data_IF_453814178093
#
_entry.id   IF_453814178093
#
_cell.length_a   1.000
_cell.length_b   1.000
_cell.length_c   1.000
_cell.angle_alpha   90.00
_cell.angle_beta   90.00
_cell.angle_gamma   90.00
#
_symmetry.space_group_name_H-M   'P 1'
#
loop_
_entity.id
_entity.type
_entity.pdbx_description
1 polymer ?
#
# COMPACT_ATOMS: atom_id res chain seq x y z
N UNK A 1 -7.56 -31.76 -50.67
CA UNK A 1 -8.72 -30.15 -50.64
C UNK A 1 -8.98 -30.69 -49.38
N UNK A 2 -8.84 -29.94 -48.08
CA UNK A 2 -9.15 -29.86 -46.83
C UNK A 2 -7.97 -28.44 -46.45
N UNK A 3 -8.09 -27.66 -46.30
CA UNK A 3 -7.31 -26.42 -45.58
C UNK A 3 -7.82 -26.19 -44.23
N UNK A 4 -6.94 -26.86 -43.55
CA UNK A 4 -7.58 -26.24 -41.82
C UNK A 4 -6.53 -24.79 -41.50
N UNK A 5 -7.33 -23.97 -41.59
CA UNK A 5 -6.44 -22.64 -41.23
C UNK A 5 -5.94 -22.54 -39.68
N UNK A 6 -4.80 -22.27 -39.57
CA UNK A 6 -4.12 -21.93 -38.35
C UNK A 6 -4.60 -20.86 -38.04
N UNK A 7 -5.21 -20.73 -36.72
CA UNK A 7 -5.56 -19.07 -35.86
C UNK A 7 -4.07 -18.83 -35.16
N UNK A 8 -3.70 -17.78 -36.15
CA UNK A 8 -2.04 -17.07 -35.70
C UNK A 8 -2.84 -16.31 -34.61
N UNK A 9 -2.23 -16.47 -33.46
CA UNK A 9 -2.49 -15.37 -32.26
C UNK A 9 -1.00 -14.42 -32.44
N UNK A 10 -1.87 -13.14 -32.31
CA UNK A 10 -1.10 -12.30 -32.50
C UNK A 10 0.31 -12.14 -31.12
N UNK A 11 1.21 -12.30 -31.29
CA UNK A 11 2.30 -11.99 -30.32
C UNK A 11 2.44 -10.62 -30.11
N UNK A 12 1.86 -10.52 -28.82
CA UNK A 12 2.12 -9.09 -28.13
C UNK A 12 3.62 -9.26 -27.83
N UNK A 13 4.44 -8.65 -28.27
CA UNK A 13 6.07 -8.52 -27.90
C UNK A 13 5.90 -7.04 -26.45
N UNK A 14 5.58 -7.89 -25.35
CA UNK A 14 5.62 -6.97 -24.32
C UNK A 14 6.65 -6.29 -23.55
N UNK A 15 7.29 -5.61 -24.73
CA UNK A 15 8.95 -5.10 -24.42
C UNK A 15 8.79 -3.52 -25.07
N UNK A 16 8.00 -3.17 -24.85
CA UNK A 16 7.93 -1.14 -24.29
C UNK A 16 6.75 -1.19 -23.94
N UNK A 17 6.93 -0.81 -22.30
CA UNK A 17 5.49 -0.17 -21.90
C UNK A 17 5.74 1.22 -22.19
N UNK A 18 5.31 1.84 -23.35
CA UNK A 18 5.16 3.64 -23.89
C UNK A 18 4.50 4.11 -23.06
N UNK A 19 4.58 5.32 -22.17
CA UNK A 19 3.73 6.24 -21.80
C UNK A 19 2.56 6.15 -21.64
N UNK A 20 1.99 5.78 -23.07
CA UNK A 20 0.18 4.87 -23.28
C UNK A 20 -0.19 3.56 -23.04
N UNK A 21 0.70 2.74 -22.63
CA UNK A 21 -0.16 1.52 -21.96
C UNK A 21 0.27 1.64 -20.73
N UNK A 22 0.77 2.78 -20.14
CA UNK A 22 0.37 2.93 -18.30
C UNK A 22 -0.88 3.14 -18.60
N UNK A 23 -1.30 4.42 -19.04
CA UNK A 23 -2.44 4.88 -19.71
C UNK A 23 -3.32 3.68 -19.67
N UNK A 24 -4.24 3.19 -18.85
CA UNK A 24 -5.30 2.17 -19.40
C UNK A 24 -6.51 3.11 -20.07
N UNK A 25 -7.38 2.25 -20.89
CA UNK A 25 -7.99 2.60 -22.18
C UNK A 25 -9.29 3.32 -21.55
N UNK A 26 -9.18 3.03 -20.29
CA UNK A 26 -10.51 3.78 -19.26
C UNK A 26 -9.86 5.54 -18.83
N UNK A 27 -8.82 5.83 -19.15
CA UNK A 27 -8.69 7.24 -18.99
C UNK A 27 -8.96 8.23 -20.21
N UNK A 28 -9.48 7.51 -20.69
CA UNK A 28 -10.42 8.47 -22.59
C UNK A 28 -11.24 8.91 -21.94
N UNK A 29 -11.76 8.94 -21.08
CA UNK A 29 -12.67 9.51 -20.29
C UNK A 29 -12.75 10.94 -21.00
N UNK A 30 -14.36 11.11 -21.42
CA UNK A 30 -14.72 12.43 -22.17
C UNK A 30 -14.02 13.71 -22.04
N UNK A 31 -12.98 14.42 -22.81
CA UNK A 31 -12.20 15.37 -22.87
C UNK A 31 -13.22 16.91 -22.63
N UNK A 32 -14.19 16.66 -23.08
CA UNK A 32 -15.34 17.96 -22.14
C UNK A 32 -15.77 17.57 -20.92
N UNK A 33 -15.09 16.71 -20.18
CA UNK A 33 -15.20 17.06 -18.48
C UNK A 33 -14.88 17.90 -17.82
N UNK A 34 -15.51 18.83 -16.80
CA UNK A 34 -14.83 19.80 -15.91
C UNK A 34 -13.65 19.09 -15.28
N UNK A 35 -12.49 19.25 -15.15
CA UNK A 35 -11.37 18.91 -14.39
C UNK A 35 -11.91 19.57 -12.86
N UNK A 36 -11.31 18.28 -11.56
CA UNK A 36 -11.39 18.43 -10.43
C UNK A 36 -12.12 17.66 -10.12
N UNK A 37 -12.39 17.70 -8.33
CA UNK A 37 -12.92 16.89 -7.62
C UNK A 37 -14.20 16.45 -7.64
N UNK A 38 -14.16 15.18 -8.07
CA UNK A 38 -15.73 14.82 -8.25
C UNK A 38 -16.51 14.07 -6.88
N UNK A 39 -17.99 14.19 -6.65
CA UNK A 39 -18.09 13.53 -5.36
C UNK A 39 -17.50 13.85 -3.84
N UNK A 40 -17.04 15.26 -4.27
CA UNK A 40 -16.70 16.16 -2.53
C UNK A 40 -17.69 16.02 -1.91
N UNK A 41 -17.92 15.70 -0.50
CA UNK A 41 -17.84 16.03 0.71
C UNK A 41 -18.41 18.00 0.73
N UNK A 42 -19.69 17.62 1.41
CA UNK A 42 -20.10 19.17 1.73
C UNK A 42 -18.99 20.40 2.39
N UNK A 43 -19.24 21.43 2.06
CA UNK A 43 -18.32 22.72 1.95
C UNK A 43 -17.32 22.69 3.26
N UNK A 44 -18.57 22.45 4.32
CA UNK A 44 -18.34 22.40 5.68
C UNK A 44 -17.59 21.21 6.23
N UNK A 45 -17.04 20.04 5.44
CA UNK A 45 -17.49 18.85 6.02
C UNK A 45 -15.53 18.69 6.52
N UNK A 46 -15.72 18.13 7.37
CA UNK A 46 -14.50 18.13 8.38
C UNK A 46 -13.52 17.25 7.67
N UNK A 47 -12.18 17.77 8.23
CA UNK A 47 -10.69 16.35 7.60
C UNK A 47 -10.72 15.07 7.12
N UNK A 48 -11.87 14.25 8.52
CA UNK A 48 -11.88 12.98 8.95
C UNK A 48 -12.89 12.70 7.44
N UNK A 49 -13.79 13.41 7.20
CA UNK A 49 -14.65 13.12 5.64
C UNK A 49 -13.80 12.97 4.72
N UNK A 50 -12.73 13.81 4.52
CA UNK A 50 -12.12 13.34 2.96
C UNK A 50 -11.19 12.17 3.19
N UNK A 51 -10.31 11.89 4.72
CA UNK A 51 -10.20 10.66 4.59
C UNK A 51 -10.51 9.43 4.37
N UNK A 52 -12.19 9.50 4.77
CA UNK A 52 -13.07 8.50 4.76
C UNK A 52 -13.32 8.19 3.49
N UNK A 53 -13.08 9.03 2.54
CA UNK A 53 -13.31 8.58 0.77
C UNK A 53 -12.44 7.56 0.36
N UNK A 54 -10.88 7.67 1.04
CA UNK A 54 -10.20 6.82 0.52
C UNK A 54 -10.03 5.80 1.95
N UNK A 55 -10.16 5.55 3.00
CA UNK A 55 -9.81 4.65 3.90
C UNK A 55 -11.92 4.34 4.19
N UNK A 56 -12.44 3.93 3.09
CA UNK A 56 -13.50 3.12 3.58
C UNK A 56 -13.99 2.24 4.43
N UNK A 57 -15.00 1.77 4.35
CA UNK A 57 -15.26 0.75 5.54
C UNK A 57 -14.71 -0.99 4.60
N UNK A 58 -15.46 -0.57 3.22
CA UNK A 58 -14.84 -1.93 2.66
C UNK A 58 -13.05 -2.55 2.85
N UNK A 59 -12.35 -1.11 2.87
CA UNK A 59 -11.17 -1.83 3.00
C UNK A 59 -10.56 -1.58 4.49
N UNK A 60 -11.31 -0.84 5.32
CA UNK A 60 -11.00 -0.78 6.81
C UNK A 60 -11.21 -2.17 7.65
N UNK A 61 -12.22 -3.12 7.05
CA UNK A 61 -12.66 -4.58 7.12
C UNK A 61 -11.90 -5.37 6.56
N UNK A 62 -11.84 -5.62 5.35
CA UNK A 62 -10.72 -6.23 4.88
C UNK A 62 -9.03 -5.66 5.56
N UNK A 63 -8.72 -4.82 5.66
CA UNK A 63 -7.39 -5.02 6.79
C UNK A 63 -7.28 -5.63 8.06
N UNK A 64 -8.41 -5.17 8.88
CA UNK A 64 -9.14 -5.79 10.11
C UNK A 64 -9.58 -7.14 9.86
N UNK A 65 -10.23 -7.69 9.20
CA UNK A 65 -10.73 -9.13 9.10
C UNK A 65 -9.06 -10.10 8.74
N UNK A 66 -8.17 -9.61 7.94
CA UNK A 66 -6.66 -10.01 7.71
C UNK A 66 -5.96 -10.08 8.79
N UNK A 67 -5.99 -8.74 9.60
CA UNK A 67 -5.05 -8.78 11.09
C UNK A 67 -5.54 -9.87 11.61
N UNK A 68 -6.57 -9.46 12.26
CA UNK A 68 -6.93 -10.68 13.16
C UNK A 68 -6.61 -12.03 12.85
N UNK A 69 -7.33 -12.46 11.57
CA UNK A 69 -6.82 -14.08 11.03
C UNK A 69 -5.70 -14.38 11.39
N UNK A 70 -4.72 -13.58 10.15
CA UNK A 70 -3.36 -13.50 10.85
C UNK A 70 -3.02 -13.84 12.06
N UNK A 71 -3.19 -13.04 12.69
CA UNK A 71 -2.71 -13.14 14.34
C UNK A 71 -2.92 -14.16 14.96
N UNK A 72 -4.53 -14.74 14.71
CA UNK A 72 -4.56 -16.14 15.16
C UNK A 72 -3.43 -17.27 14.55
N UNK A 73 -3.55 -17.66 13.53
CA UNK A 73 -3.03 -18.49 13.06
C UNK A 73 -1.23 -18.44 13.06
N UNK A 74 -0.68 -17.11 13.21
CA UNK A 74 0.31 -16.93 14.12
C UNK A 74 0.64 -17.52 15.71
N UNK A 75 -0.57 -17.05 16.23
CA UNK A 75 -0.59 -17.79 17.46
C UNK A 75 -0.03 -19.30 18.02
N UNK A 76 -1.59 -19.90 16.79
CA UNK A 76 -1.64 -21.33 16.84
C UNK A 76 -0.14 -21.96 16.30
N UNK A 77 0.43 -21.62 15.12
CA UNK A 77 1.25 -21.77 14.82
C UNK A 77 2.58 -21.91 15.74
N UNK A 78 2.66 -21.10 16.61
CA UNK A 78 4.08 -20.94 17.31
C UNK A 78 3.48 -20.85 18.91
N UNK A 79 2.43 -21.69 19.07
CA UNK A 79 2.03 -22.00 20.41
C UNK A 79 3.57 -22.72 21.64
N UNK A 80 4.01 -23.79 20.99
CA UNK A 80 5.26 -24.13 22.10
C UNK A 80 6.36 -22.91 22.21
N UNK A 81 6.21 -21.99 21.25
CA UNK A 81 7.49 -21.06 21.19
C UNK A 81 6.59 -20.37 22.33
N UNK A 82 5.82 -19.70 22.38
CA UNK A 82 4.82 -18.87 22.97
C UNK A 82 4.70 -19.34 24.62
N UNK A 83 5.08 -20.68 25.22
CA UNK A 83 5.09 -20.98 26.22
C UNK A 83 6.20 -21.05 26.54
N UNK A 84 6.95 -20.91 25.96
CA UNK A 84 8.31 -20.46 26.55
C UNK A 84 8.69 -19.20 26.55
N UNK A 85 7.90 -18.24 26.17
CA UNK A 85 8.08 -16.66 26.21
C UNK A 85 7.15 -16.32 27.08
N UNK A 86 6.78 -16.18 28.24
CA UNK A 86 5.60 -15.68 28.81
C UNK A 86 5.54 -13.95 28.86
N UNK A 87 7.13 -13.21 28.69
CA UNK A 87 6.71 -11.90 28.40
C UNK A 87 6.77 -11.53 26.90
N UNK A 88 6.64 -12.61 26.20
CA UNK A 88 6.01 -12.40 25.15
C UNK A 88 4.97 -11.00 24.70
N UNK A 89 4.58 -9.98 24.06
CA UNK A 89 3.65 -9.17 23.89
C UNK A 89 2.45 -9.88 23.07
N UNK A 90 2.73 -11.16 22.29
CA UNK A 90 2.07 -12.16 21.95
C UNK A 90 0.62 -12.11 22.74
N UNK A 91 1.15 -12.11 23.73
CA UNK A 91 0.20 -13.02 24.85
C UNK A 91 -1.13 -12.22 25.03
N UNK A 92 -1.18 -10.46 24.65
CA UNK A 92 -1.74 -9.34 25.09
C UNK A 92 -2.47 -9.09 23.79
N UNK A 93 -2.64 -9.67 22.72
CA UNK A 93 -3.19 -10.28 21.75
C UNK A 93 -5.03 -9.84 21.60
N UNK A 94 -5.52 -9.17 21.31
CA UNK A 94 -7.00 -8.94 21.24
C UNK A 94 -7.62 -9.08 19.85
N UNK A 95 -8.26 -9.62 19.91
CA UNK A 95 -8.81 -9.30 17.89
C UNK A 95 -9.49 -8.04 17.81
N UNK A 96 -8.97 -6.81 16.97
CA UNK A 96 -9.28 -5.51 17.00
C UNK A 96 -10.64 -5.34 16.31
N UNK A 97 -10.81 -4.39 16.44
CA UNK A 97 -12.18 -3.48 16.03
C UNK A 97 -11.94 -2.69 14.69
N UNK A 98 -12.79 -2.45 13.56
CA UNK A 98 -12.77 -0.91 12.51
C UNK A 98 -12.23 -0.02 13.49
N UNK A 99 -13.19 0.21 14.53
CA UNK A 99 -12.97 1.48 15.61
C UNK A 99 -11.38 1.43 16.01
N UNK A 100 -10.72 1.11 16.72
CA UNK A 100 -9.53 0.41 16.97
C UNK A 100 -8.42 0.54 15.79
N UNK A 101 -8.89 0.22 14.96
CA UNK A 101 -7.93 0.00 13.72
C UNK A 101 -8.01 1.74 13.24
N UNK A 102 -9.01 2.49 13.18
CA UNK A 102 -9.24 3.78 12.46
C UNK A 102 -8.17 4.91 13.21
N UNK A 103 -8.53 4.22 15.28
CA UNK A 103 -7.68 5.10 15.97
C UNK A 103 -5.91 4.56 15.61
N UNK A 104 -5.70 3.28 15.21
CA UNK A 104 -4.15 3.26 14.98
C UNK A 104 -3.77 3.79 13.99
N UNK A 105 -4.68 4.17 13.10
CA UNK A 105 -4.42 4.78 11.47
C UNK A 105 -4.41 6.52 12.47
N UNK A 106 -4.76 6.81 12.96
CA UNK A 106 -4.62 8.35 13.51
C UNK A 106 -3.67 8.29 14.25
N UNK A 107 -3.13 7.33 15.15
CA UNK A 107 -1.78 7.53 15.97
C UNK A 107 -1.00 7.84 14.53
N UNK A 108 -0.27 6.27 13.66
CA UNK A 108 0.35 6.88 12.90
C UNK A 108 0.40 7.63 12.32
N UNK A 109 -0.41 8.72 11.62
CA UNK A 109 -0.74 9.77 11.30
C UNK A 109 -0.05 10.95 12.37
N UNK A 110 -0.43 11.06 13.68
CA UNK A 110 0.15 12.03 14.25
C UNK A 110 1.39 11.36 14.52
N UNK A 111 1.82 10.57 14.88
CA UNK A 111 3.27 9.92 14.78
C UNK A 111 4.57 10.69 13.53
N UNK A 112 3.40 10.12 12.40
CA UNK A 112 4.35 11.43 11.60
C UNK A 112 4.65 12.67 11.62
N UNK A 113 3.54 13.54 11.76
CA UNK A 113 3.65 14.80 12.57
C UNK A 113 4.50 15.47 13.56
N UNK A 114 3.96 14.46 14.47
CA UNK A 114 5.24 14.70 15.95
C UNK A 114 6.53 13.29 16.16
N UNK A 115 7.29 13.23 14.84
CA UNK A 115 8.05 12.84 15.29
C UNK A 115 9.06 12.20 16.22
N UNK A 116 9.05 11.37 16.87
CA UNK A 116 10.02 10.78 18.47
C UNK A 116 11.10 10.06 17.96
N UNK A 117 11.97 9.95 18.57
CA UNK A 117 13.67 9.22 18.43
C UNK A 117 12.76 7.64 18.07
N UNK A 118 12.00 7.06 18.95
CA UNK A 118 11.47 5.57 18.98
C UNK A 118 10.61 5.21 19.34
N UNK A 119 9.86 4.38 19.19
CA UNK A 119 8.51 3.76 19.56
C UNK A 119 7.91 4.36 21.33
N UNK A 120 9.23 4.19 22.13
CA UNK A 120 9.00 3.95 23.47
C UNK A 120 8.78 5.86 24.25
N UNK A 121 9.17 6.40 23.26
CA UNK A 121 9.59 8.43 23.46
C UNK A 121 7.73 8.59 23.36
N UNK A 122 6.93 7.83 22.58
CA UNK A 122 5.50 8.45 22.18
C UNK A 122 4.67 8.18 23.84
N UNK A 123 5.45 6.70 24.61
CA UNK A 123 4.45 6.64 26.23
C UNK A 123 5.36 7.42 27.16
N UNK A 124 6.53 7.41 26.82
CA UNK A 124 7.67 7.54 28.31
C UNK A 124 7.22 9.17 28.63
N UNK A 125 6.59 9.22 30.42
CA UNK A 125 6.41 10.37 30.71
C UNK A 125 7.87 10.66 32.06
N UNK A 126 9.08 9.47 31.58
CA UNK A 126 10.27 9.65 32.59
C UNK A 126 10.31 11.06 32.63
N UNK A 127 10.35 12.31 31.78
CA UNK A 127 10.41 13.58 31.89
C UNK A 127 9.29 14.36 31.75
N UNK A 128 8.73 14.71 32.68
CA UNK A 128 6.83 15.72 31.90
C UNK A 128 7.36 16.84 31.36
N UNK A 129 8.80 17.15 30.80
CA UNK A 129 9.13 18.06 29.95
C UNK A 129 9.08 17.15 28.41
N UNK A 130 9.17 15.86 28.34
CA UNK A 130 8.86 15.09 27.11
C UNK A 130 7.76 14.89 26.80
N UNK A 131 6.37 14.42 27.89
CA UNK A 131 5.26 13.66 27.68
C UNK A 131 4.70 14.28 26.64
N UNK A 132 3.71 13.16 26.09
CA UNK A 132 2.76 13.17 24.81
C UNK A 132 1.45 12.97 25.45
N UNK A 133 0.94 13.40 26.22
CA UNK A 133 -0.18 13.10 26.45
C UNK A 133 -1.74 11.74 25.57
N UNK A 134 -1.67 12.61 24.54
CA UNK A 134 -2.39 12.06 23.61
C UNK A 134 -2.42 11.04 23.35
N UNK A 135 -1.18 10.19 22.72
CA UNK A 135 -0.93 9.04 22.62
C UNK A 135 -1.24 7.36 23.34
N UNK A 136 -0.89 7.88 24.87
CA UNK A 136 -1.25 6.98 25.58
C UNK A 136 -2.77 6.86 25.86
N UNK A 137 -3.26 7.81 25.99
CA UNK A 137 -4.80 8.47 25.78
C UNK A 137 -5.65 7.30 24.80
N UNK A 138 -5.49 7.79 23.38
CA UNK A 138 -5.65 7.09 22.45
C UNK A 138 -5.40 5.57 21.59
N UNK A 139 -4.16 5.32 22.13
CA UNK A 139 -3.74 3.74 22.41
C UNK A 139 -2.10 3.68 22.59
N UNK A 140 -2.45 2.76 23.43
CA UNK A 140 -0.86 2.00 24.29
C UNK A 140 -0.39 1.62 23.18
N UNK A 141 1.12 2.50 23.50
CA UNK A 141 2.54 1.28 23.18
C UNK A 141 2.58 -0.23 22.32
N UNK A 142 1.80 -1.14 24.00
CA UNK A 142 2.38 -1.94 23.82
C UNK A 142 0.83 -2.74 22.75
N UNK A 143 -0.42 -1.76 22.41
CA UNK A 143 -1.31 -2.29 21.46
C UNK A 143 -0.73 -1.60 20.02
N UNK A 144 -0.17 -0.52 19.85
CA UNK A 144 0.22 0.06 18.44
C UNK A 144 1.22 -1.01 18.07
N UNK A 145 2.35 -1.29 18.90
CA UNK A 145 3.48 -2.57 18.55
C UNK A 145 3.17 -3.87 17.70
N UNK A 146 1.76 -4.34 18.79
CA UNK A 146 1.18 -5.40 19.21
C UNK A 146 -0.20 -5.54 17.22
N UNK A 147 -0.28 -4.87 17.29
CA UNK A 147 -1.06 -4.28 16.10
C UNK A 147 -0.16 -4.25 14.48
N UNK A 148 1.12 -3.42 14.71
CA UNK A 148 1.58 -3.26 13.77
C UNK A 148 2.77 -4.81 13.64
N UNK A 149 2.36 -5.20 14.51
CA UNK A 149 3.19 -7.25 14.29
C UNK A 149 2.31 -7.75 13.23
N UNK A 150 0.94 -7.32 13.20
CA UNK A 150 0.01 -8.47 13.41
C UNK A 150 -0.67 -8.37 11.91
N UNK A 151 -0.60 -6.63 11.28
CA UNK A 151 -0.69 -5.88 10.51
C UNK A 151 -0.67 -6.99 8.94
N UNK A 152 -1.53 -7.53 8.62
CA UNK A 152 -2.13 -7.59 7.39
C UNK A 152 -3.35 -7.33 6.40
N UNK A 153 -2.69 -8.20 5.40
CA UNK A 153 -3.65 -7.22 4.04
C UNK A 153 -4.25 -8.24 3.11
N UNK A 154 -4.44 -9.24 2.96
CA UNK A 154 -4.36 -10.16 2.04
C UNK A 154 -4.21 -11.99 3.16
N UNK A 155 -5.26 -12.63 2.54
CA UNK A 155 -5.39 -14.38 3.42
C UNK A 155 -4.18 -15.11 2.89
N UNK A 156 -3.02 -15.18 3.80
CA UNK A 156 -2.16 -16.15 3.61
C UNK A 156 -2.55 -17.23 2.79
N UNK A 157 -3.74 -17.53 3.36
CA UNK A 157 -3.70 -19.40 2.14
C UNK A 157 -4.57 -19.32 1.16
N UNK A 158 -4.59 -18.09 0.30
CA UNK A 158 -4.61 -17.97 -1.14
C UNK A 158 -3.26 -17.08 -1.94
N UNK A 159 -1.93 -17.68 -1.14
CA UNK A 159 -0.97 -17.21 -1.67
C UNK A 159 -1.06 -17.71 -2.92
N UNK A 160 -0.26 -16.98 -3.88
CA UNK A 160 -0.47 -17.94 -5.46
C UNK A 160 1.15 -18.57 -4.94
N UNK A 161 1.65 -19.59 -6.35
CA UNK A 161 2.89 -19.87 -6.98
C UNK A 161 3.94 -18.94 -6.78
N UNK A 162 4.96 -19.41 -6.21
CA UNK A 162 6.18 -18.08 -6.65
C UNK A 162 6.85 -17.72 -7.86
N UNK A 163 6.59 -18.60 -8.61
CA UNK A 163 6.65 -18.26 -10.27
C UNK A 163 5.49 -17.45 -11.00
N UNK A 164 4.54 -17.04 -10.34
CA UNK A 164 3.04 -16.23 -10.35
C UNK A 164 3.36 -15.09 -10.32
N UNK A 165 2.64 -14.51 -11.70
CA UNK A 165 3.14 -13.55 -11.97
C UNK A 165 2.66 -11.80 -10.74
N UNK A 166 1.62 -12.72 -9.96
CA UNK A 166 0.49 -11.96 -9.33
C UNK A 166 1.32 -12.08 -7.36
N UNK A 167 2.19 -13.51 -7.60
CA UNK A 167 3.09 -13.53 -6.06
C UNK A 167 3.39 -12.44 -5.56
N UNK A 168 4.38 -11.60 -6.13
CA UNK A 168 5.23 -10.59 -5.43
C UNK A 168 4.51 -9.67 -4.53
N UNK A 169 3.51 -8.96 -5.06
CA UNK A 169 2.77 -8.04 -4.59
C UNK A 169 1.12 -8.47 -4.14
N UNK A 170 0.86 -9.69 -4.24
CA UNK A 170 -0.10 -10.07 -3.93
C UNK A 170 -0.58 -9.92 -2.32
N UNK A 171 0.23 -9.96 -1.47
CA UNK A 171 -0.10 -9.00 -0.05
C UNK A 171 0.04 -7.76 0.31
N UNK A 172 -0.18 -6.66 -0.94
CA UNK A 172 -0.69 -5.55 -1.09
C UNK A 172 -1.53 -5.34 -2.35
N UNK A 173 -1.98 -6.12 -3.01
CA UNK A 173 -2.77 -6.22 -4.64
C UNK A 173 -3.48 -5.15 -3.89
N UNK A 174 -4.58 -5.85 -3.28
CA UNK A 174 -6.72 -5.28 -2.55
C UNK A 174 -6.37 -3.65 -2.66
N UNK A 175 -5.21 -3.45 -1.89
CA UNK A 175 -4.82 -2.17 -1.52
C UNK A 175 -4.49 -1.20 -2.98
N UNK A 176 -4.05 -1.80 -3.23
CA UNK A 176 -3.52 -0.92 -4.66
C UNK A 176 -4.66 -0.85 -5.40
N UNK A 177 -5.55 -1.60 -5.70
CA UNK A 177 -6.40 -1.79 -6.62
C UNK A 177 -7.45 -0.64 -5.93
N UNK A 178 -7.98 -0.71 -4.38
CA UNK A 178 -8.92 -0.25 -3.90
C UNK A 178 -8.44 1.27 -4.24
N UNK A 179 -7.29 2.13 -4.00
CA UNK A 179 -6.59 3.37 -4.00
C UNK A 179 -6.91 3.64 -5.41
N UNK A 180 -6.24 3.20 -6.13
CA UNK A 180 -6.18 3.51 -7.37
C UNK A 180 -8.12 3.43 -8.41
N UNK A 181 -8.57 2.77 -7.98
CA UNK A 181 -10.33 3.16 -8.11
C UNK A 181 -10.59 4.18 -7.29
N UNK A 182 -10.39 4.46 -6.05
CA UNK A 182 -10.75 5.57 -5.48
C UNK A 182 -10.36 6.68 -5.88
N UNK A 183 -9.15 7.18 -6.40
CA UNK A 183 -8.05 8.30 -7.27
C UNK A 183 -9.07 8.24 -8.14
N UNK A 184 -9.43 7.44 -9.60
CA UNK A 184 -10.08 7.97 -10.59
C UNK A 184 -11.31 8.18 -10.16
N UNK A 185 -12.38 8.14 -9.20
CA UNK A 185 -13.35 7.85 -8.78
C UNK A 185 -13.86 9.36 -8.48
N UNK A 186 -12.94 9.89 -7.31
CA UNK A 186 -13.14 11.10 -6.60
C UNK A 186 -12.46 11.87 -7.40
N UNK A 187 -12.02 11.84 -8.65
CA UNK A 187 -11.09 13.32 -9.03
C UNK A 187 -11.03 13.07 -10.71
N UNK A 188 -11.08 13.96 -11.66
CA UNK A 188 -10.68 14.09 -12.74
C UNK A 188 -9.54 15.07 -13.17
N UNK A 189 -8.79 14.51 -14.00
CA UNK A 189 -7.11 15.16 -14.07
C UNK A 189 -7.16 16.24 -15.02
N UNK A 190 -6.97 17.39 -15.21
CA UNK A 190 -6.55 18.46 -16.00
C UNK A 190 -6.06 17.56 -17.24
N UNK A 191 -6.09 18.39 -18.40
CA UNK A 191 -5.10 17.94 -19.69
C UNK A 191 -3.70 17.22 -19.73
N UNK A 192 -3.11 18.47 -18.79
CA UNK A 192 -1.97 17.86 -18.43
C UNK A 192 -1.09 17.09 -17.17
N UNK A 193 -0.78 15.79 -17.49
CA UNK A 193 -0.54 15.08 -16.39
C UNK A 193 0.68 14.77 -16.52
N UNK A 194 1.29 14.30 -15.41
CA UNK A 194 2.71 14.02 -15.64
C UNK A 194 2.82 12.21 -14.96
N UNK A 195 4.05 11.69 -15.60
CA UNK A 195 4.60 10.28 -15.59
C UNK A 195 5.68 10.58 -14.33
N UNK A 196 5.97 9.70 -13.06
CA UNK A 196 7.17 10.34 -12.33
C UNK A 196 7.22 8.76 -11.27
N UNK A 197 8.68 8.45 -11.13
CA UNK A 197 8.95 7.55 -10.28
C UNK A 197 9.29 7.90 -9.34
N UNK A 198 8.35 7.75 -7.96
CA UNK A 198 8.66 7.50 -6.70
C UNK A 198 9.44 6.34 -5.76
N UNK A 199 9.75 6.92 -5.01
CA UNK A 199 10.99 5.85 -3.78
C UNK A 199 10.25 5.75 -2.28
N UNK A 200 9.37 4.69 -2.10
CA UNK A 200 9.68 4.21 -1.09
C UNK A 200 10.50 4.02 -0.33
N UNK A 201 11.43 4.71 0.59
CA UNK A 201 12.37 4.13 1.69
C UNK A 201 11.92 3.01 2.25
N UNK A 202 13.15 2.03 2.21
CA UNK A 202 12.93 0.32 2.65
C UNK A 202 14.04 0.19 2.75
N UNK A 203 14.69 -0.71 3.72
CA UNK A 203 15.78 -1.18 4.33
C UNK A 203 15.65 -2.97 4.31
N UNK A 204 14.34 -3.48 4.51
CA UNK A 204 14.22 -4.64 4.92
C UNK A 204 14.45 -5.62 3.84
N UNK A 205 14.50 -7.11 3.97
CA UNK A 205 14.45 -7.92 3.36
C UNK A 205 13.58 -8.59 2.63
N UNK A 206 13.39 -7.91 1.42
CA UNK A 206 12.75 -8.11 0.08
C UNK A 206 13.20 -8.02 -1.09
N UNK A 207 14.29 -8.91 -1.74
CA UNK A 207 15.07 -8.46 -2.79
C UNK A 207 14.77 -7.99 -3.92
N UNK A 208 13.68 -9.15 -4.33
CA UNK A 208 12.61 -9.49 -5.57
C UNK A 208 11.84 -7.88 -5.78
N UNK A 209 11.58 -7.10 -4.87
CA UNK A 209 11.24 -5.74 -4.80
C UNK A 209 11.72 -4.43 -4.70
N UNK A 210 12.72 -4.60 -3.58
CA UNK A 210 13.86 -3.52 -3.35
C UNK A 210 14.09 -3.04 -4.40
N UNK A 211 14.79 -1.57 -4.79
CA UNK A 211 15.35 -1.29 -6.01
C UNK A 211 16.05 -0.51 -5.19
N UNK A 212 17.76 -0.24 -5.74
CA UNK A 212 18.60 1.00 -5.46
C UNK A 212 18.57 2.13 -6.80
N UNK A 213 18.63 3.40 -5.93
CA UNK A 213 18.49 4.26 -7.57
C UNK A 213 19.66 5.39 -6.24
N UNK A 214 20.62 5.27 -7.61
CA UNK A 214 21.46 6.39 -6.90
C UNK A 214 21.22 7.56 -6.99
N UNK A 215 20.69 8.12 -7.61
CA UNK A 215 20.23 9.64 -7.70
C UNK A 215 18.99 9.91 -6.36
N UNK A 216 18.32 9.28 -5.95
CA UNK A 216 17.23 9.56 -4.90
C UNK A 216 18.13 9.86 -3.80
N UNK A 217 18.73 11.21 -3.33
CA UNK A 217 19.61 11.68 -2.44
C UNK A 217 18.61 11.00 -0.97
N UNK A 218 17.27 10.76 -0.77
CA UNK A 218 16.32 10.65 0.39
C UNK A 218 16.57 9.28 1.01
N UNK A 219 16.40 8.26 -0.24
CA UNK A 219 16.02 7.09 -0.13
C UNK A 219 16.81 5.93 -1.41
N UNK A 220 17.62 5.68 -1.01
CA UNK A 220 18.78 5.25 -2.09
C UNK A 220 18.22 4.04 -2.15
N UNK A 221 18.07 3.24 -1.28
CA UNK A 221 17.07 1.98 -1.18
C UNK A 221 15.82 1.32 -0.99
N UNK A 222 14.80 1.54 -1.73
CA UNK A 222 13.48 1.20 -1.14
C UNK A 222 12.68 0.42 -2.38
N UNK A 223 11.35 0.86 -2.05
CA UNK A 223 10.34 0.29 -3.45
C UNK A 223 9.98 1.36 -4.23
N UNK A 224 10.24 0.96 -5.98
CA UNK A 224 9.91 1.85 -6.22
C UNK A 224 8.87 1.89 -6.87
N UNK A 225 8.31 2.87 -7.47
CA UNK A 225 6.66 3.31 -8.05
C UNK A 225 6.77 4.04 -8.91
N UNK A 226 5.86 3.93 -9.72
CA UNK A 226 5.05 4.89 -10.98
C UNK A 226 3.97 5.47 -10.54
N UNK A 227 4.12 6.84 -10.84
CA UNK A 227 3.11 7.68 -10.42
C UNK A 227 2.23 8.38 -11.25
N UNK A 228 1.40 8.51 -11.60
CA UNK A 228 0.53 9.11 -12.66
C UNK A 228 0.31 10.11 -11.79
N UNK A 229 0.20 11.30 -11.94
CA UNK A 229 -0.05 12.82 -11.44
C UNK A 229 -1.08 14.14 -12.35
N UNK A 230 -1.77 14.69 -11.55
CA UNK A 230 -2.27 15.72 -12.25
C UNK A 230 -0.82 16.76 -12.29
N UNK A 231 -0.43 17.25 -13.41
CA UNK A 231 0.60 18.59 -13.41
C UNK A 231 -0.05 19.82 -12.48
N UNK A 232 -1.17 19.99 -12.62
CA UNK A 232 -1.27 21.42 -12.45
C UNK A 232 -1.60 21.39 -10.72
N UNK A 233 -1.66 20.56 -10.21
CA UNK A 233 -2.02 20.48 -8.78
C UNK A 233 -1.37 18.95 -7.79
N UNK A 234 -0.84 18.15 -8.75
CA UNK A 234 -0.10 17.05 -7.85
C UNK A 234 -1.04 15.71 -7.29
N UNK A 235 -2.20 16.11 -7.56
CA UNK A 235 -3.19 15.02 -7.15
C UNK A 235 -2.89 13.54 -7.80
N UNK A 236 -2.47 12.72 -7.29
CA UNK A 236 -2.48 11.19 -7.45
C UNK A 236 -3.36 10.69 -8.18
N UNK A 237 -3.68 10.51 -9.56
CA UNK A 237 -4.59 9.84 -10.59
C UNK A 237 -4.23 8.24 -10.18
N UNK A 238 -2.93 7.62 -10.18
CA UNK A 238 -2.73 6.07 -10.39
C UNK A 238 -1.46 5.81 -9.91
N UNK A 239 -1.28 4.84 -9.43
CA UNK A 239 -0.12 4.48 -9.02
C UNK A 239 0.35 3.23 -9.37
N UNK A 240 0.98 2.35 -10.18
CA UNK A 240 1.78 1.07 -9.88
C UNK A 240 3.49 0.72 -9.07
N UNK A 241 3.47 -0.52 -7.98
CA UNK A 241 4.66 -0.69 -7.56
C UNK A 241 5.34 -1.60 -8.38
N UNK A 242 6.59 -1.21 -8.61
CA UNK A 242 7.33 -2.15 -9.29
C UNK A 242 7.76 -3.40 -8.70
N UNK A 243 7.25 -4.88 -9.28
CA UNK A 243 7.43 -6.06 -8.83
C UNK A 243 8.54 -6.92 -9.14
N UNK A 244 9.56 -6.07 -9.36
CA UNK A 244 11.31 -6.71 -10.08
C UNK A 244 10.92 -7.54 -11.51
N UNK A 245 12.00 -7.41 -11.94
CA UNK A 245 12.10 -8.18 -13.33
C UNK A 245 11.33 -9.69 -13.19
N UNK A 246 10.54 -10.14 -14.18
CA UNK A 246 10.06 -11.18 -14.71
C UNK A 246 10.99 -12.01 -14.65
N UNK A 247 11.47 -13.57 -14.32
CA UNK A 247 12.55 -13.93 -15.22
C UNK A 247 12.45 -13.71 -16.54
N UNK A 248 14.03 -13.86 -17.39
CA UNK A 248 14.21 -13.95 -18.85
C UNK A 248 13.26 -15.35 -19.71
N UNK A 249 12.43 -14.00 -20.55
CA UNK A 249 12.08 -15.38 -21.59
C UNK A 249 12.10 -15.16 -22.59
N UNK A 250 13.36 -15.50 -23.11
CA UNK A 250 14.57 -15.31 -24.15
C UNK A 250 15.91 -14.02 -24.27
N UNK A 251 16.93 -14.40 -25.18
CA UNK A 251 17.72 -13.60 -24.87
C UNK A 251 17.79 -12.46 -25.41
N UNK A 252 16.92 -11.34 -24.43
CA UNK A 252 17.16 -9.77 -24.74
C UNK A 252 17.63 -9.52 -23.29
N UNK A 253 17.77 -8.35 -23.41
CA UNK A 253 18.82 -7.12 -22.27
C UNK A 253 17.21 -6.97 -21.81
N UNK A 254 15.87 -7.30 -21.00
CA UNK A 254 14.89 -6.10 -20.72
C UNK A 254 15.59 -5.04 -19.88
N UNK A 255 15.49 -3.89 -20.30
CA UNK A 255 15.69 -2.41 -19.93
C UNK A 255 14.50 -2.21 -19.82
N UNK A 256 13.78 -2.26 -18.48
CA UNK A 256 12.97 -1.11 -18.23
C UNK A 256 13.21 0.09 -18.00
N UNK A 257 13.28 0.97 -18.91
CA UNK A 257 12.99 2.33 -19.11
C UNK A 257 12.74 2.94 -17.73
#
# INVERSE_FOLDING_TARGET
>A
MSGESEVDFPNLNKDNLTDDEFMDSDLYEDLSAHPGPKHAPAPDAKPVDYVNLFLTDDIVNLVVNETNKYARQFIENNHENLETTPRSRVHKWTPISNEEFRVFLGVTMNMGLNKKPNYNAYRDSCYLSQETPWFPVHMNRDCYQIILKFLHFADNMLLPDRNDIGFKLFKVQELIKHFNAKFKYFYHPTQNVSIDESMIGFKGKTPHIRQFMANKRHARFGIKMWCLSDSANGYLCQFEIYGGSQGRIGNGRSYTH
#
